data_IF_073891200671
#
_entry.id   IF_073891200671
#
_cell.length_a   1.000
_cell.length_b   1.000
_cell.length_c   1.000
_cell.angle_alpha   90.00
_cell.angle_beta   90.00
_cell.angle_gamma   90.00
#
_symmetry.space_group_name_H-M   'P 1'
#
loop_
_entity.id
_entity.type
_entity.pdbx_description
1 polymer ?
#
# COMPACT_ATOMS: atom_id res chain seq x y z
N UNK A 1 -8.62 -37.17 -0.65
CA UNK A 1 -7.74 -38.88 -1.46
C UNK A 1 -7.25 -38.14 -2.45
N UNK A 2 -5.54 -38.12 -2.29
CA UNK A 2 -5.21 -37.65 -3.86
C UNK A 2 -5.03 -38.85 -4.48
N UNK A 3 -5.33 -38.52 -5.59
CA UNK A 3 -5.51 -39.61 -6.84
C UNK A 3 -3.83 -40.55 -7.23
N UNK A 4 -3.72 -41.28 -7.27
CA UNK A 4 -2.97 -42.14 -7.57
C UNK A 4 -1.88 -41.66 -8.98
N UNK A 5 -2.94 -41.13 -9.90
CA UNK A 5 -1.86 -40.68 -11.04
C UNK A 5 -1.42 -39.59 -11.05
N UNK A 6 -1.80 -38.02 -10.30
CA UNK A 6 -1.30 -37.04 -9.73
C UNK A 6 0.59 -37.49 -9.34
N UNK A 7 0.06 -38.26 -8.94
CA UNK A 7 1.73 -38.62 -7.61
C UNK A 7 2.43 -39.40 -9.02
N UNK A 8 2.41 -39.94 -9.87
CA UNK A 8 2.71 -40.48 -10.53
C UNK A 8 3.25 -39.49 -12.24
N UNK A 9 2.49 -38.94 -12.29
CA UNK A 9 3.28 -37.83 -13.33
C UNK A 9 3.81 -37.03 -12.52
N UNK A 10 3.61 -35.97 -11.19
CA UNK A 10 4.74 -35.41 -10.51
C UNK A 10 5.82 -35.89 -10.27
N UNK A 11 5.92 -37.02 -10.14
CA UNK A 11 7.13 -37.82 -9.91
C UNK A 11 8.04 -38.18 -10.95
N UNK A 12 7.90 -37.90 -12.31
CA UNK A 12 8.16 -37.94 -13.62
C UNK A 12 8.36 -36.40 -14.08
N UNK A 13 7.71 -35.83 -14.03
CA UNK A 13 7.91 -34.44 -14.00
C UNK A 13 9.04 -33.68 -12.98
N UNK A 14 9.02 -34.43 -11.68
CA UNK A 14 9.99 -33.94 -11.00
C UNK A 14 10.83 -34.94 -9.94
N UNK A 15 12.03 -35.53 -10.90
CA UNK A 15 12.57 -36.60 -10.33
C UNK A 15 13.59 -36.13 -9.51
N UNK A 16 13.97 -34.94 -9.02
CA UNK A 16 14.53 -34.47 -7.93
C UNK A 16 13.83 -34.10 -6.42
N UNK A 17 13.14 -34.43 -6.79
CA UNK A 17 11.49 -34.27 -5.25
C UNK A 17 12.27 -35.02 -4.05
N UNK A 18 12.39 -34.42 -3.28
CA UNK A 18 12.86 -35.88 -1.77
C UNK A 18 11.90 -35.93 -1.26
N UNK A 19 12.06 -37.62 -1.44
CA UNK A 19 11.11 -38.40 -0.96
C UNK A 19 11.36 -39.90 -0.40
N UNK A 20 10.77 -40.13 0.73
CA UNK A 20 11.11 -40.75 1.49
C UNK A 20 9.71 -41.73 1.90
N UNK A 21 9.96 -43.22 1.26
CA UNK A 21 7.94 -43.98 1.44
C UNK A 21 7.60 -43.33 0.47
N UNK A 22 7.61 -42.87 -0.88
CA UNK A 22 6.45 -42.56 -2.29
C UNK A 22 5.76 -40.74 -0.86
N UNK A 23 6.51 -40.46 0.15
CA UNK A 23 5.89 -38.80 0.44
C UNK A 23 7.31 -38.10 0.53
N UNK A 24 6.90 -36.69 -0.31
CA UNK A 24 7.98 -35.50 0.56
C UNK A 24 8.15 -35.43 1.57
N UNK A 25 9.69 -34.95 1.44
CA UNK A 25 10.31 -34.98 3.07
C UNK A 25 10.32 -33.05 3.26
N UNK A 26 10.41 -32.84 4.50
CA UNK A 26 9.54 -31.30 5.03
C UNK A 26 10.37 -31.47 5.85
N UNK A 27 11.39 -30.20 5.97
CA UNK A 27 12.46 -30.18 7.16
C UNK A 27 11.71 -28.90 7.87
N UNK A 28 10.94 -28.46 6.90
CA UNK A 28 10.41 -26.85 7.52
C UNK A 28 9.07 -26.86 7.50
N UNK A 29 8.18 -25.87 8.06
CA UNK A 29 6.36 -25.91 7.71
C UNK A 29 5.94 -25.60 6.75
N UNK A 30 7.60 -24.43 6.11
CA UNK A 30 7.14 -23.54 5.15
C UNK A 30 7.57 -24.86 3.28
N UNK A 31 8.27 -25.22 3.37
CA UNK A 31 8.42 -26.46 2.57
C UNK A 31 7.17 -26.91 2.21
N UNK A 32 6.42 -27.67 2.94
CA UNK A 32 5.69 -27.95 2.74
C UNK A 32 4.50 -27.59 2.29
N UNK A 33 4.08 -26.24 2.68
CA UNK A 33 3.25 -25.27 1.92
C UNK A 33 3.51 -24.63 0.93
N UNK A 34 5.02 -24.40 0.27
CA UNK A 34 5.17 -24.34 -0.75
C UNK A 34 4.93 -25.13 -1.77
N UNK A 35 4.90 -26.71 -1.47
CA UNK A 35 4.59 -28.01 -2.31
C UNK A 35 2.86 -28.07 -2.50
N UNK A 36 1.96 -27.68 -1.35
CA UNK A 36 0.76 -27.71 -1.46
C UNK A 36 0.14 -26.38 -2.07
N UNK A 37 1.10 -25.41 -2.33
CA UNK A 37 0.63 -24.20 -3.15
C UNK A 37 0.59 -24.47 -5.03
N UNK A 38 1.78 -25.06 -4.83
CA UNK A 38 1.99 -25.59 -6.41
C UNK A 38 1.20 -26.62 -7.00
N UNK A 39 0.94 -27.41 -6.28
CA UNK A 39 -0.18 -28.57 -6.38
C UNK A 39 -1.47 -28.04 -6.46
N UNK A 40 -1.67 -26.90 -5.93
CA UNK A 40 -3.43 -26.30 -6.09
C UNK A 40 -3.49 -25.16 -7.06
N UNK A 41 -2.10 -24.45 -6.96
CA UNK A 41 -1.96 -23.96 -8.37
C UNK A 41 -2.26 -25.08 -9.98
N UNK A 42 -1.53 -26.05 -10.20
CA UNK A 42 -1.40 -26.56 -10.78
C UNK A 42 -3.05 -27.94 -11.52
N UNK A 43 -3.62 -27.86 -10.24
CA UNK A 43 -4.84 -28.36 -10.08
C UNK A 43 -6.04 -28.02 -10.86
N UNK A 44 -5.86 -26.27 -10.32
CA UNK A 44 -6.47 -25.13 -11.10
C UNK A 44 -6.20 -25.00 -12.60
N UNK A 45 -5.26 -25.39 -13.11
CA UNK A 45 -5.01 -25.05 -14.53
C UNK A 45 -3.97 -24.28 -14.88
N UNK A 46 -3.62 -23.38 -13.73
CA UNK A 46 -2.79 -21.85 -13.83
C UNK A 46 -1.40 -22.08 -14.70
N UNK A 47 -0.93 -23.37 -14.47
CA UNK A 47 -0.12 -23.56 -15.53
C UNK A 47 -0.04 -25.69 -15.54
N UNK A 48 1.09 -26.01 -16.60
CA UNK A 48 1.00 -27.34 -16.45
C UNK A 48 2.53 -27.79 -15.55
N UNK A 49 2.14 -29.09 -15.92
CA UNK A 49 3.57 -29.96 -15.18
C UNK A 49 4.87 -29.61 -16.38
N UNK A 50 4.65 -29.31 -17.68
CA UNK A 50 5.84 -28.72 -18.54
C UNK A 50 6.68 -27.82 -18.05
N UNK A 51 5.95 -27.02 -17.70
CA UNK A 51 5.99 -25.08 -17.65
C UNK A 51 6.13 -25.32 -15.91
N UNK A 52 5.87 -25.87 -15.10
CA UNK A 52 6.82 -25.93 -13.72
C UNK A 52 7.63 -26.47 -14.19
N UNK A 53 8.36 -28.08 -14.76
CA UNK A 53 9.40 -27.87 -14.67
C UNK A 53 10.73 -27.06 -15.50
N UNK A 54 10.23 -26.29 -16.62
CA UNK A 54 10.69 -25.46 -17.34
C UNK A 54 11.01 -24.33 -15.75
N UNK A 55 10.05 -23.58 -15.42
CA UNK A 55 10.90 -22.31 -14.33
C UNK A 55 11.60 -22.86 -13.01
N UNK A 56 11.24 -24.14 -12.87
CA UNK A 56 12.25 -24.75 -11.85
C UNK A 56 13.42 -25.36 -11.88
N UNK A 57 13.54 -25.50 -13.48
CA UNK A 57 15.20 -25.99 -14.26
C UNK A 57 15.60 -24.15 -14.01
N UNK A 58 15.07 -23.17 -14.48
CA UNK A 58 15.12 -21.95 -14.58
C UNK A 58 15.81 -21.39 -13.46
N UNK A 59 15.28 -21.80 -12.66
CA UNK A 59 15.56 -21.14 -10.55
C UNK A 59 16.41 -21.85 -10.66
N UNK A 60 16.99 -23.14 -10.30
CA UNK A 60 18.05 -23.90 -9.96
C UNK A 60 19.30 -23.39 -10.94
N UNK A 61 19.48 -23.00 -12.02
CA UNK A 61 20.55 -22.57 -13.24
C UNK A 61 20.92 -20.92 -12.25
N UNK A 62 19.42 -20.37 -12.16
CA UNK A 62 20.18 -18.61 -11.95
C UNK A 62 20.76 -19.04 -10.07
N UNK A 63 20.50 -20.19 -9.17
CA UNK A 63 21.07 -20.25 -8.51
C UNK A 63 22.64 -20.62 -8.19
N UNK A 64 22.49 -21.59 -9.48
CA UNK A 64 23.86 -22.34 -9.24
C UNK A 64 24.78 -21.15 -10.05
N UNK A 65 24.34 -20.28 -10.87
CA UNK A 65 25.46 -18.91 -11.12
C UNK A 65 25.54 -18.13 -9.84
N UNK A 66 24.34 -17.44 -9.31
CA UNK A 66 24.84 -16.80 -8.14
C UNK A 66 25.81 -17.43 -7.18
N UNK A 67 26.23 -18.73 -7.30
CA UNK A 67 27.05 -19.38 -6.60
C UNK A 67 26.59 -20.23 -5.32
N UNK A 68 25.40 -20.74 -5.83
CA UNK A 68 24.80 -21.53 -4.66
C UNK A 68 25.94 -22.74 -4.91
N UNK A 69 26.24 -23.34 -3.32
CA UNK A 69 27.32 -24.82 -3.34
C UNK A 69 26.32 -26.28 -3.47
N UNK A 70 24.81 -25.99 -3.94
CA UNK A 70 23.81 -26.80 -4.22
C UNK A 70 23.73 -28.54 -2.96
N UNK A 71 23.93 -28.00 -2.42
CA UNK A 71 23.69 -29.31 -0.85
C UNK A 71 22.68 -29.91 -0.62
N UNK A 72 21.84 -29.74 -1.29
CA UNK A 72 20.64 -30.09 -1.34
C UNK A 72 19.39 -29.43 -0.50
N UNK A 73 20.10 -28.61 0.24
CA UNK A 73 19.22 -27.92 1.12
C UNK A 73 18.40 -26.72 0.60
N UNK A 74 18.76 -26.56 -0.26
CA UNK A 74 18.77 -25.00 -0.93
C UNK A 74 17.23 -25.27 -1.55
N UNK A 75 17.29 -26.88 -2.09
CA UNK A 75 16.05 -27.05 -3.01
C UNK A 75 14.82 -26.89 -3.31
N UNK A 76 14.20 -26.55 -1.57
CA UNK A 76 12.75 -25.95 -1.48
C UNK A 76 13.02 -24.51 -1.41
N UNK A 77 13.70 -23.39 -1.53
CA UNK A 77 14.01 -22.53 -2.15
C UNK A 77 14.25 -22.10 -3.53
N UNK A 78 14.90 -22.91 -4.33
CA UNK A 78 14.75 -22.79 -5.56
C UNK A 78 12.89 -22.95 -6.33
N UNK A 79 12.42 -24.25 -5.46
CA UNK A 79 11.03 -24.61 -6.09
C UNK A 79 10.21 -23.18 -5.32
N UNK A 80 10.68 -22.17 -4.35
CA UNK A 80 9.70 -20.91 -4.18
C UNK A 80 10.01 -19.68 -5.05
N UNK A 81 11.04 -19.79 -5.92
CA UNK A 81 11.98 -19.06 -6.17
C UNK A 81 11.10 -19.34 -7.81
N UNK A 82 10.97 -20.75 -8.34
CA UNK A 82 10.41 -21.37 -9.34
C UNK A 82 9.05 -20.74 -9.47
N UNK A 83 7.90 -20.96 -8.49
CA UNK A 83 6.77 -20.99 -8.19
C UNK A 83 6.07 -18.45 -8.20
N UNK A 84 7.21 -18.62 -7.70
CA UNK A 84 7.29 -16.75 -8.02
C UNK A 84 6.54 -16.36 -9.02
N UNK A 85 8.33 -17.15 -9.66
CA UNK A 85 8.68 -16.93 -11.11
C UNK A 85 7.33 -17.12 -12.08
N UNK A 86 7.25 -18.09 -11.77
CA UNK A 86 5.72 -18.87 -12.64
C UNK A 86 4.48 -18.01 -12.52
N UNK A 87 4.00 -17.80 -11.50
CA UNK A 87 2.84 -16.93 -10.68
C UNK A 87 3.01 -15.70 -11.51
N UNK A 88 4.17 -14.97 -11.06
CA UNK A 88 4.31 -13.99 -11.90
C UNK A 88 3.88 -14.07 -13.18
N UNK A 89 4.49 -14.87 -13.77
CA UNK A 89 5.05 -14.73 -15.72
C UNK A 89 2.94 -15.30 -16.13
N UNK A 90 2.16 -15.81 -15.34
CA UNK A 90 1.32 -16.31 -15.44
C UNK A 90 0.27 -14.80 -14.75
N UNK A 91 0.52 -13.91 -14.43
CA UNK A 91 -0.32 -12.64 -14.04
C UNK A 91 -1.02 -13.38 -12.69
N UNK A 92 -0.70 -14.62 -12.00
CA UNK A 92 -1.46 -14.55 -10.29
C UNK A 92 -1.44 -13.22 -9.92
N UNK A 93 0.02 -12.93 -9.55
CA UNK A 93 0.74 -12.30 -8.77
C UNK A 93 1.19 -11.33 -9.71
N UNK A 94 1.85 -10.05 -8.78
CA UNK A 94 2.82 -8.74 -9.40
C UNK A 94 4.07 -8.90 -8.59
N UNK A 95 5.79 -9.11 -9.16
CA UNK A 95 6.71 -8.97 -8.37
C UNK A 95 6.86 -7.50 -6.99
N UNK A 96 5.63 -6.63 -7.13
CA UNK A 96 5.65 -5.35 -6.54
C UNK A 96 4.64 -6.19 -5.44
N UNK A 97 3.90 -7.10 -5.56
CA UNK A 97 2.74 -7.46 -5.00
C UNK A 97 4.09 -8.60 -3.97
N UNK A 98 4.38 -9.71 -4.39
CA UNK A 98 5.22 -10.66 -3.80
C UNK A 98 6.44 -9.73 -2.74
N UNK A 99 7.18 -8.95 -3.12
CA UNK A 99 7.88 -7.93 -2.57
C UNK A 99 7.20 -7.33 -1.29
N UNK A 100 6.10 -6.91 -1.43
CA UNK A 100 5.43 -5.60 -0.60
C UNK A 100 4.77 -6.78 0.42
N UNK A 101 4.49 -8.02 0.40
CA UNK A 101 4.30 -9.13 1.01
C UNK A 101 5.44 -9.08 2.22
N UNK A 102 6.93 -9.58 1.45
CA UNK A 102 7.83 -9.93 2.45
C UNK A 102 8.01 -8.78 3.62
N UNK A 103 7.88 -7.75 3.08
CA UNK A 103 8.21 -6.35 3.93
C UNK A 103 7.01 -6.36 4.83
N UNK A 104 5.87 -6.42 4.68
CA UNK A 104 5.01 -6.48 5.74
C UNK A 104 4.57 -7.79 6.54
N UNK A 105 5.47 -9.28 6.27
CA UNK A 105 5.74 -9.97 7.61
C UNK A 105 7.06 -9.94 7.95
N UNK A 106 8.10 -8.97 7.48
CA UNK A 106 9.15 -8.75 8.28
C UNK A 106 8.67 -7.75 9.37
N UNK A 107 8.07 -6.54 8.99
CA UNK A 107 7.64 -5.54 9.89
C UNK A 107 6.77 -6.12 10.53
N UNK A 108 5.60 -6.92 10.68
CA UNK A 108 5.08 -7.82 11.05
C UNK A 108 5.52 -8.76 12.59
N UNK A 109 6.76 -9.36 11.79
CA UNK A 109 7.68 -10.52 13.06
C UNK A 109 8.38 -9.56 13.45
N UNK A 110 9.02 -8.38 13.36
CA UNK A 110 9.94 -7.34 14.42
C UNK A 110 8.84 -6.93 15.30
N UNK A 111 7.80 -6.54 15.31
CA UNK A 111 6.84 -5.90 15.90
C UNK A 111 6.30 -7.28 17.10
N UNK A 112 6.05 -8.11 16.49
CA UNK A 112 5.46 -8.87 17.48
C UNK A 112 6.28 -9.44 18.75
N UNK A 113 6.12 -9.08 19.91
CA UNK A 113 7.06 -10.03 21.03
C UNK A 113 7.25 -11.46 21.40
N UNK A 114 8.36 -11.98 21.86
CA UNK A 114 8.82 -13.24 21.54
C UNK A 114 7.40 -13.94 22.51
N UNK A 115 7.00 -15.29 21.63
CA UNK A 115 5.98 -15.79 21.90
C UNK A 115 4.55 -15.41 21.65
N UNK A 116 4.49 -14.75 20.75
CA UNK A 116 3.09 -14.41 20.48
C UNK A 116 3.36 -14.78 19.21
N UNK A 117 2.07 -15.18 18.67
CA UNK A 117 2.22 -15.69 16.86
C UNK A 117 1.88 -14.26 16.44
N UNK A 118 2.80 -14.67 15.35
CA UNK A 118 3.09 -13.73 14.25
C UNK A 118 1.83 -13.33 13.38
N UNK A 119 0.94 -12.59 13.85
CA UNK A 119 -0.19 -12.13 12.45
C UNK A 119 -0.14 -11.04 11.74
N UNK A 120 0.40 -11.87 10.39
CA UNK A 120 -0.49 -10.49 9.27
C UNK A 120 -1.51 -10.32 9.48
N UNK A 121 -1.90 -8.58 10.07
CA UNK A 121 -3.54 -8.37 10.31
C UNK A 121 -4.08 -8.16 8.97
N UNK A 122 -4.58 -9.42 8.88
CA UNK A 122 -5.30 -9.70 7.40
C UNK A 122 -5.98 -8.59 6.63
N UNK A 123 -6.47 -8.03 7.66
CA UNK A 123 -7.03 -6.29 7.70
C UNK A 123 -6.30 -4.93 6.85
N UNK A 124 -4.98 -5.65 7.08
CA UNK A 124 -4.17 -4.62 6.32
C UNK A 124 -3.28 -5.20 4.79
N UNK A 125 -3.68 -6.66 5.09
CA UNK A 125 -2.49 -7.39 4.14
C UNK A 125 -3.52 -6.83 2.59
N UNK A 126 -4.88 -6.47 2.69
CA UNK A 126 -5.88 -7.01 1.43
C UNK A 126 -5.84 -5.62 0.83
N UNK A 127 -4.96 -4.76 1.51
CA UNK A 127 -5.60 -2.95 1.03
C UNK A 127 -5.19 -2.22 -0.41
N UNK A 128 -4.28 -2.98 -0.57
CA UNK A 128 -4.20 -2.50 -2.33
C UNK A 128 -5.25 -3.04 -3.51
N UNK A 129 -6.41 -3.63 -3.01
CA UNK A 129 -7.86 -3.64 -3.80
C UNK A 129 -9.37 -3.39 -3.32
N UNK A 130 -9.36 -3.16 -1.98
CA UNK A 130 -10.50 -2.47 -1.78
C UNK A 130 -10.55 -1.99 -0.24
N UNK A 131 -10.84 -0.30 -0.57
CA UNK A 131 -10.53 0.75 0.20
C UNK A 131 -11.81 0.73 1.26
N UNK A 132 -11.42 -0.04 2.60
CA UNK A 132 -12.21 -0.11 3.57
C UNK A 132 -11.79 0.97 4.49
N UNK A 133 -12.57 1.87 5.40
CA UNK A 133 -12.37 3.12 5.78
C UNK A 133 -11.25 3.11 6.59
N UNK A 134 -11.37 4.46 6.69
CA UNK A 134 -9.79 4.66 7.27
C UNK A 134 -9.40 4.21 8.95
N UNK A 135 -8.27 3.85 9.39
CA UNK A 135 -8.70 3.43 10.73
C UNK A 135 -9.17 4.61 11.49
N UNK A 136 -10.16 3.97 12.86
CA UNK A 136 -10.38 5.66 13.68
C UNK A 136 -9.07 6.05 14.16
N UNK A 137 -8.58 5.46 14.39
CA UNK A 137 -6.69 6.30 15.23
C UNK A 137 -6.10 7.29 14.39
N UNK A 138 -6.50 6.84 12.83
CA UNK A 138 -6.04 8.02 11.72
C UNK A 138 -7.09 9.34 11.48
N UNK A 139 -8.38 8.90 11.37
CA UNK A 139 -9.47 9.69 12.11
C UNK A 139 -9.32 10.96 12.71
N UNK A 140 -8.67 9.90 13.65
CA UNK A 140 -8.58 11.17 15.10
C UNK A 140 -7.53 12.17 15.12
N UNK A 141 -6.48 11.54 14.45
CA UNK A 141 -5.40 12.28 14.33
C UNK A 141 -5.35 13.30 13.65
N UNK A 142 -6.54 13.08 12.49
CA UNK A 142 -6.52 14.21 11.73
C UNK A 142 -8.12 14.93 12.56
N UNK A 143 -8.52 14.68 12.91
CA UNK A 143 -9.70 15.47 13.52
C UNK A 143 -8.73 16.56 14.92
N UNK A 144 -8.09 15.84 15.21
CA UNK A 144 -6.92 16.37 16.26
C UNK A 144 -6.11 17.36 15.86
N UNK A 145 -5.98 17.64 14.52
CA UNK A 145 -4.55 18.28 13.95
C UNK A 145 -5.33 19.68 13.90
N UNK A 146 -4.21 20.81 14.06
CA UNK A 146 -4.28 21.55 13.49
C UNK A 146 -4.25 22.30 11.92
N UNK A 147 -4.77 22.92 11.21
CA UNK A 147 -4.74 23.27 10.02
C UNK A 147 -3.81 24.82 9.60
N UNK A 148 -3.07 25.33 9.72
CA UNK A 148 -2.75 26.60 9.70
C UNK A 148 -2.27 27.02 8.26
N UNK A 149 -3.16 28.06 8.08
CA UNK A 149 -2.79 29.09 6.73
C UNK A 149 -2.10 30.10 6.80
N UNK A 150 -1.22 30.32 5.82
CA UNK A 150 -0.16 31.66 6.00
C UNK A 150 -1.22 33.05 5.58
N UNK A 151 -0.64 33.67 6.74
CA UNK A 151 -1.45 35.12 6.59
C UNK A 151 -0.99 35.73 7.43
N UNK A 152 -1.52 37.30 7.65
CA UNK A 152 -1.23 38.57 8.61
C UNK A 152 -2.36 38.86 9.38
N UNK A 153 -2.87 38.10 10.43
CA UNK A 153 -2.57 37.24 11.10
C UNK A 153 -2.81 35.71 10.30
N UNK A 154 -2.00 35.07 10.68
CA UNK A 154 -1.99 33.14 10.24
C UNK A 154 -3.61 32.57 10.76
N UNK A 155 -4.50 32.01 10.07
CA UNK A 155 -5.70 31.53 10.45
C UNK A 155 -5.44 29.75 10.49
N UNK A 156 -5.58 29.43 11.80
CA UNK A 156 -5.55 28.07 12.55
C UNK A 156 -7.02 27.49 12.67
N UNK A 157 -7.61 26.30 11.75
CA UNK A 157 -8.86 25.98 11.00
C UNK A 157 -8.25 24.61 12.46
N UNK A 158 -9.28 24.17 12.68
CA UNK A 158 -10.09 22.53 13.19
C UNK A 158 -10.88 21.98 12.76
N UNK A 159 -10.87 20.41 12.55
CA UNK A 159 -11.97 20.04 12.47
C UNK A 159 -13.82 20.19 13.18
N UNK A 160 -14.32 20.19 12.72
CA UNK A 160 -15.93 20.72 13.33
C UNK A 160 -15.90 22.40 14.39
N UNK A 161 -15.32 22.88 13.81
CA UNK A 161 -15.14 24.39 14.72
C UNK A 161 -15.06 25.50 13.99
N UNK A 162 -16.22 25.98 13.89
CA UNK A 162 -16.19 27.37 12.93
C UNK A 162 -15.47 27.93 13.09
N UNK A 163 -15.08 28.75 12.48
CA UNK A 163 -13.69 29.60 12.19
C UNK A 163 -14.44 31.28 10.87
N UNK A 164 -14.33 32.34 12.27
CA UNK A 164 -14.82 33.54 11.86
C UNK A 164 -13.82 33.94 10.66
N UNK A 165 -12.43 33.60 11.27
CA UNK A 165 -11.44 33.86 9.98
C UNK A 165 -11.69 33.47 8.54
N UNK A 166 -11.80 32.26 8.42
CA UNK A 166 -12.44 31.67 7.26
C UNK A 166 -13.16 31.74 6.50
N UNK A 167 -14.41 32.32 7.12
CA UNK A 167 -15.50 33.04 6.13
C UNK A 167 -14.84 34.11 5.91
N UNK A 168 -14.46 35.22 6.93
CA UNK A 168 -13.78 36.12 6.48
C UNK A 168 -12.76 36.19 5.02
N UNK A 169 -11.86 35.04 5.06
CA UNK A 169 -11.27 34.57 3.91
C UNK A 169 -11.55 34.46 2.65
N UNK A 170 -12.80 33.63 2.77
CA UNK A 170 -13.51 33.21 1.33
C UNK A 170 -14.69 34.34 1.28
N UNK A 171 -14.89 35.15 1.90
CA UNK A 171 -16.00 36.37 1.33
C UNK A 171 -14.98 37.04 0.52
N UNK A 172 -13.36 37.47 1.00
CA UNK A 172 -12.48 38.39 0.88
C UNK A 172 -11.96 37.98 -1.03
N UNK A 173 -12.21 36.70 -0.90
CA UNK A 173 -11.68 35.85 -2.54
C UNK A 173 -12.87 35.56 -2.89
N UNK A 174 -13.87 35.81 -2.69
CA UNK A 174 -14.91 35.61 -3.63
C UNK A 174 -15.42 34.16 -3.81
N UNK A 175 -15.23 33.89 -2.99
CA UNK A 175 -15.21 31.66 -2.94
C UNK A 175 -16.10 31.52 -2.02
N UNK A 176 -17.28 30.43 -2.58
CA UNK A 176 -17.81 29.97 -1.27
C UNK A 176 -17.56 28.50 -1.04
N UNK A 177 -16.59 28.17 -1.32
CA UNK A 177 -15.89 26.79 -1.24
C UNK A 177 -14.27 26.70 -1.11
N UNK A 178 -13.63 25.85 -0.28
CA UNK A 178 -12.15 26.09 -0.73
C UNK A 178 -11.74 23.99 0.12
N UNK A 179 -10.85 23.82 -0.23
CA UNK A 179 -10.07 22.88 -0.13
C UNK A 179 -8.97 22.40 0.44
N UNK A 180 -8.74 22.37 1.68
CA UNK A 180 -7.02 22.13 2.59
C UNK A 180 -6.50 20.71 2.02
N UNK A 181 -5.59 20.92 1.51
CA UNK A 181 -4.70 19.10 0.87
C UNK A 181 -3.67 19.33 0.76
N UNK A 182 -3.06 18.39 1.04
CA UNK A 182 -0.94 18.04 0.91
C UNK A 182 -1.11 17.12 -0.02
N UNK A 183 0.15 16.89 -0.80
CA UNK A 183 0.55 15.91 -1.90
C UNK A 183 1.54 15.08 -0.97
N UNK A 184 1.61 15.48 -0.23
CA UNK A 184 3.44 14.52 0.70
C UNK A 184 2.64 13.55 1.16
N UNK A 185 3.54 12.68 1.47
CA UNK A 185 3.53 11.08 2.20
C UNK A 185 2.12 10.58 1.93
N UNK A 186 1.88 10.30 0.00
CA UNK A 186 0.41 9.19 0.02
C UNK A 186 0.29 8.10 0.39
N UNK A 187 -0.90 8.14 0.91
CA UNK A 187 -1.67 7.78 1.80
C UNK A 187 -0.86 7.22 2.61
N UNK A 188 -0.38 8.24 3.77
CA UNK A 188 0.54 8.04 5.19
C UNK A 188 1.94 7.13 4.38
N UNK A 189 2.23 7.02 3.35
CA UNK A 189 3.66 6.78 3.48
C UNK A 189 4.41 7.56 3.15
N UNK A 190 5.27 7.65 3.74
CA UNK A 190 6.62 8.35 4.26
C UNK A 190 7.27 8.40 3.01
N UNK A 191 7.45 9.63 2.55
CA UNK A 191 8.61 9.63 1.67
C UNK A 191 9.89 10.60 1.95
N UNK A 192 10.56 11.23 1.00
CA UNK A 192 11.96 11.59 1.07
C UNK A 192 11.57 13.31 1.23
N UNK A 193 11.91 13.97 2.02
CA UNK A 193 12.18 15.69 1.72
C UNK A 193 11.79 15.89 0.72
N UNK A 194 12.63 15.64 -0.72
CA UNK A 194 13.01 15.99 -1.99
C UNK A 194 11.94 15.65 -3.00
N UNK A 195 11.09 14.30 -2.68
CA UNK A 195 10.02 13.64 -3.16
C UNK A 195 8.81 14.66 -2.88
N UNK A 196 8.77 14.73 -1.47
CA UNK A 196 7.85 14.97 -1.11
C UNK A 196 7.41 17.26 -1.65
N UNK A 197 8.54 17.45 -1.71
CA UNK A 197 8.86 18.61 -2.35
C UNK A 197 8.68 18.56 -3.62
N UNK A 198 9.14 17.49 -4.09
CA UNK A 198 8.74 17.12 -6.19
C UNK A 198 7.08 17.21 -6.28
N UNK A 199 6.57 16.19 -5.36
CA UNK A 199 4.94 15.88 -5.77
C UNK A 199 3.98 17.34 -4.79
N UNK A 200 4.35 17.98 -3.95
CA UNK A 200 3.97 19.40 -3.39
C UNK A 200 3.66 20.54 -4.75
N UNK A 201 4.97 20.52 -5.46
CA UNK A 201 5.22 21.37 -6.62
C UNK A 201 4.23 21.16 -7.72
N UNK A 202 4.15 19.45 -7.83
CA UNK A 202 3.44 19.00 -8.54
C UNK A 202 1.79 19.23 -8.33
N UNK A 203 1.14 19.41 -7.62
CA UNK A 203 0.07 19.96 -6.89
C UNK A 203 -0.40 21.56 -7.42
N UNK A 204 0.85 21.97 -6.73
CA UNK A 204 0.51 23.34 -7.44
C UNK A 204 -0.01 23.84 -8.87
N UNK A 205 0.92 23.39 -9.49
CA UNK A 205 0.98 23.16 -10.88
C UNK A 205 -0.70 22.58 -11.16
N UNK A 206 -1.29 21.66 -10.81
CA UNK A 206 -2.04 21.07 -10.97
C UNK A 206 -3.17 21.99 -10.71
N UNK A 207 -3.69 22.48 -9.39
CA UNK A 207 -4.15 23.53 -9.18
C UNK A 207 -4.10 25.17 -9.93
N UNK A 208 -3.18 25.48 -10.27
CA UNK A 208 -2.88 26.56 -11.65
C UNK A 208 -3.37 26.08 -12.96
N UNK A 209 -3.06 25.15 -13.34
CA UNK A 209 -4.05 24.64 -14.68
C UNK A 209 -5.60 24.43 -14.66
N UNK A 210 -6.38 24.15 -13.32
CA UNK A 210 -7.68 24.22 -13.35
C UNK A 210 -7.42 25.93 -12.98
N UNK A 211 -6.89 26.94 -13.05
CA UNK A 211 -6.97 28.26 -12.79
C UNK A 211 -7.74 28.68 -11.14
N UNK A 212 -7.37 27.35 -10.65
CA UNK A 212 -7.54 27.50 -9.13
C UNK A 212 -6.45 28.72 -8.46
N UNK A 213 -6.96 29.68 -7.37
CA UNK A 213 -6.05 29.78 -6.99
C UNK A 213 -5.77 29.31 -5.31
N UNK A 214 -4.58 29.55 -4.49
CA UNK A 214 -4.22 28.24 -3.64
C UNK A 214 -3.65 29.58 -2.70
N UNK A 215 -3.31 29.12 -1.47
CA UNK A 215 -2.93 29.73 -0.05
C UNK A 215 -1.82 29.06 0.60
N UNK A 216 -0.52 29.05 0.75
CA UNK A 216 -0.07 27.86 1.73
C UNK A 216 -0.47 27.90 2.73
N UNK A 217 0.13 26.73 3.67
CA UNK A 217 0.11 26.25 4.95
C UNK A 217 0.22 25.27 4.87
N UNK A 218 -0.47 24.92 6.46
CA UNK A 218 0.63 23.64 6.94
C UNK A 218 0.07 22.92 7.75
N UNK A 219 0.33 21.33 7.97
CA UNK A 219 -0.92 20.71 8.72
C UNK A 219 0.07 20.57 10.33
N UNK A 220 -0.59 20.70 10.91
CA UNK A 220 0.29 21.01 12.29
C UNK A 220 -0.24 19.73 13.62
N UNK A 221 0.68 19.03 13.86
CA UNK A 221 0.68 18.00 15.02
C UNK A 221 0.45 19.02 16.18
N UNK A 222 -0.54 18.98 16.95
CA UNK A 222 -0.66 18.93 18.29
C UNK A 222 0.30 18.88 19.25
N UNK A 223 0.42 17.06 19.06
CA UNK A 223 1.13 16.37 19.79
C UNK A 223 3.18 16.62 19.46
N UNK A 224 3.06 16.46 18.57
CA UNK A 224 4.28 17.00 17.99
C UNK A 224 5.24 15.54 17.44
N UNK A 225 3.84 14.76 16.72
CA UNK A 225 4.51 13.28 16.84
C UNK A 225 4.92 13.23 15.21
N UNK A 226 3.88 14.31 14.59
CA UNK A 226 4.20 14.32 12.85
C UNK A 226 5.05 15.70 12.62
N UNK A 227 6.23 15.91 11.32
CA UNK A 227 6.28 17.20 10.63
C UNK A 227 5.41 17.39 10.24
N UNK A 228 5.76 18.84 10.30
CA UNK A 228 4.54 19.64 9.54
C UNK A 228 4.73 19.53 8.24
N UNK A 229 3.27 19.19 7.75
CA UNK A 229 3.56 18.78 6.01
C UNK A 229 2.95 20.50 5.07
N UNK A 230 4.13 20.84 4.62
CA UNK A 230 3.47 21.36 3.61
C UNK A 230 1.85 21.30 2.75
N UNK A 231 0.91 22.09 2.81
CA UNK A 231 -0.21 22.11 2.13
C UNK A 231 -0.90 23.26 1.61
N UNK A 232 -2.30 23.46 0.90
CA UNK A 232 -2.19 24.41 0.12
C UNK A 232 -3.81 24.46 0.45
N UNK A 233 -4.57 25.72 1.00
CA UNK A 233 -6.00 25.78 1.07
C UNK A 233 -6.51 26.42 -1.07
N UNK A 234 -6.89 25.67 -1.74
CA UNK A 234 -7.62 26.15 -2.83
C UNK A 234 -8.85 26.44 -2.44
N UNK A 235 -8.86 28.28 -2.83
CA UNK A 235 -10.32 28.06 -3.15
C UNK A 235 -10.86 28.00 -4.23
N UNK A 236 -12.34 28.05 -4.02
CA UNK A 236 -13.06 27.86 -5.33
C UNK A 236 -12.93 26.19 -5.41
N UNK A 237 -12.74 25.56 -5.02
CA UNK A 237 -12.52 23.77 -4.84
C UNK A 237 -13.80 23.26 -4.60
N UNK A 238 -14.69 22.37 -5.76
CA UNK A 238 -15.71 21.95 -5.15
C UNK A 238 -15.62 20.52 -4.98
N UNK A 239 -16.38 19.94 -4.67
CA UNK A 239 -16.61 17.98 -3.61
C UNK A 239 -15.74 17.73 -5.29
N UNK A 240 -16.19 17.88 -6.47
CA UNK A 240 -15.71 17.13 -7.61
C UNK A 240 -14.18 17.14 -7.75
N UNK A 241 -13.08 19.22 -7.41
CA UNK A 241 -12.12 19.22 -7.44
C UNK A 241 -11.39 18.06 -5.80
N UNK A 242 -11.76 18.46 -4.93
CA UNK A 242 -11.80 17.52 -3.85
C UNK A 242 -11.44 15.90 -3.94
N UNK A 243 -12.36 15.49 -4.82
CA UNK A 243 -12.08 13.60 -5.41
C UNK A 243 -10.94 13.37 -6.38
N UNK A 244 -10.94 14.57 -7.04
CA UNK A 244 -9.93 14.32 -8.25
C UNK A 244 -8.49 14.61 -7.21
N UNK A 245 -8.02 15.53 -6.76
CA UNK A 245 -7.05 16.19 -6.00
C UNK A 245 -6.58 15.09 -5.16
N UNK A 246 -7.78 13.70 -4.40
CA UNK A 246 -7.79 12.93 -3.53
C UNK A 246 -6.88 11.74 -4.10
N UNK A 247 -7.67 12.05 -5.28
CA UNK A 247 -7.30 10.25 -6.41
C UNK A 247 -6.02 11.05 -6.77
N UNK A 248 -5.96 11.62 -7.82
CA UNK A 248 -4.51 11.92 -8.44
C UNK A 248 -3.00 12.21 -7.31
N UNK A 249 -3.06 12.95 -5.98
CA UNK A 249 -2.41 12.63 -4.87
C UNK A 249 -2.34 11.75 -4.36
N UNK A 250 -2.72 10.57 -4.60
CA UNK A 250 -3.40 9.35 -3.85
C UNK A 250 -2.82 10.08 -1.74
N UNK A 251 -4.40 10.55 -1.63
CA UNK A 251 -4.71 11.35 0.00
C UNK A 251 -5.47 10.53 0.31
N UNK A 252 -5.65 10.26 1.49
CA UNK A 252 -6.42 9.54 2.64
C UNK A 252 -7.98 10.10 2.42
N UNK A 253 -7.89 11.96 3.06
CA UNK A 253 -9.01 12.69 3.27
C UNK A 253 -8.15 14.29 2.41
N UNK A 254 -8.69 15.23 2.55
CA UNK A 254 -9.12 16.30 2.70
C UNK A 254 -9.73 16.79 3.52
N UNK A 255 -9.39 18.54 3.72
CA UNK A 255 -10.24 19.11 4.43
C UNK A 255 -11.41 20.25 3.39
N UNK A 256 -12.50 19.65 3.75
CA UNK A 256 -13.29 20.98 3.07
C UNK A 256 -13.66 22.27 4.26
N UNK A 257 -14.05 23.01 3.43
CA UNK A 257 -14.09 24.34 4.14
C UNK A 257 -15.49 24.99 3.34
N UNK A 258 -16.63 25.24 4.02
CA UNK A 258 -17.49 25.97 3.14
C UNK A 258 -18.17 27.36 4.39
N UNK A 259 -18.80 27.91 3.45
CA UNK A 259 -18.97 29.15 4.54
C UNK A 259 -20.38 28.55 5.09
N UNK A 260 -21.03 27.75 5.09
CA UNK A 260 -22.16 27.46 5.76
C UNK A 260 -21.94 26.57 7.12
N UNK A 261 -20.83 25.98 7.55
CA UNK A 261 -20.50 24.48 8.25
C UNK A 261 -19.13 24.88 8.70
N UNK A 262 -19.20 24.13 9.50
CA UNK A 262 -17.18 23.95 10.08
C UNK A 262 -16.73 23.07 9.32
N UNK A 263 -15.33 23.48 9.08
CA UNK A 263 -14.26 22.91 8.06
C UNK A 263 -14.90 21.02 8.45
N UNK A 264 -14.66 20.26 7.77
CA UNK A 264 -15.03 19.12 7.58
C UNK A 264 -13.90 18.20 7.18
N UNK A 265 -13.90 16.79 7.31
CA UNK A 265 -13.04 15.66 6.35
C UNK A 265 -13.73 15.06 5.37
N UNK A 266 -13.23 14.95 4.09
CA UNK A 266 -13.63 14.90 2.91
C UNK A 266 -12.81 14.01 2.78
N UNK A 267 -13.58 12.59 2.84
CA UNK A 267 -12.35 10.94 2.62
C UNK A 267 -12.37 10.83 1.21
N UNK A 268 -11.45 9.76 0.85
CA UNK A 268 -11.20 9.34 -0.39
C UNK A 268 -12.39 8.95 -1.25
N UNK A 269 -12.17 9.27 -2.37
CA UNK A 269 -13.80 8.19 -2.83
C UNK A 269 -14.11 7.12 -2.38
N UNK A 270 -13.12 6.32 -2.92
CA UNK A 270 -12.42 4.87 -2.44
C UNK A 270 -13.01 4.14 -0.85
N UNK A 271 -13.41 5.19 -0.30
CA UNK A 271 -13.98 5.12 1.29
C UNK A 271 -15.26 5.18 1.62
N UNK A 272 -16.29 5.87 0.24
CA UNK A 272 -17.05 6.23 0.63
C UNK A 272 -18.38 5.39 -0.07
#
# INVERSE_FOLDING_TARGET
>A
MNDPQQFHELRTALPALPCNDDCPVFRAPWEAQAFAMTLALHERGVFTWQEWAHALSEAIRAAQAAGDPDHGDTYYAHWLSALEGLSTAKGCVSQETLAQRCHEWDEAARATPHGQPIVLDVANASKQHVLRALPAATLDAYRAAIYRIDGTPAIEMKIGVSNPALIALLEAHEADTAVFVTACNPFGHKLPPEANATRQRALAARIAQWGLRALSGAGIDPLQVWIAEDSLLVLGATQSTADALLTEFEQHAVVMVDRGNPPHLLLHPGHR
#
